data_IF_137460495539
#
_entry.id   IF_137460495539
#
_cell.length_a   1.000
_cell.length_b   1.000
_cell.length_c   1.000
_cell.angle_alpha   90.00
_cell.angle_beta   90.00
_cell.angle_gamma   90.00
#
_symmetry.space_group_name_H-M   'P 1'
#
loop_
_entity.id
_entity.type
_entity.pdbx_description
1 polymer ?
#
# COMPACT_ATOMS: atom_id res chain seq x y z
N UNK A 1 -3.37 25.00 9.49
CA UNK A 1 -3.33 23.97 8.62
C UNK A 1 -3.06 25.10 7.55
N UNK A 2 -1.85 24.79 6.58
CA UNK A 2 -1.58 25.59 5.12
C UNK A 2 -2.20 25.07 4.20
N UNK A 3 -3.04 24.95 2.92
CA UNK A 3 -3.25 24.98 1.75
C UNK A 3 -3.16 25.53 0.63
N UNK A 4 -2.51 24.86 -0.39
CA UNK A 4 -1.94 25.77 -1.56
C UNK A 4 -2.64 24.87 -2.86
N UNK A 5 -3.30 25.60 -3.94
CA UNK A 5 -4.15 24.94 -4.87
C UNK A 5 -3.26 25.23 -6.36
N UNK A 6 -2.92 24.34 -6.96
CA UNK A 6 -1.92 24.40 -8.28
C UNK A 6 -2.21 23.55 -9.08
N UNK A 7 -2.61 23.66 -10.54
CA UNK A 7 -2.77 22.94 -11.22
C UNK A 7 -3.70 21.52 -10.88
N UNK A 8 -4.85 21.94 -10.72
CA UNK A 8 -5.76 20.59 -10.33
C UNK A 8 -5.57 19.93 -9.33
N UNK A 9 -4.68 20.87 -8.33
CA UNK A 9 -3.99 19.64 -6.69
C UNK A 9 -4.33 20.24 -5.87
N UNK A 10 -4.72 19.88 -4.72
CA UNK A 10 -5.20 20.48 -2.99
C UNK A 10 -3.92 19.49 -2.27
N UNK A 11 -3.21 20.32 -1.80
CA UNK A 11 -2.27 20.04 -0.87
C UNK A 11 -2.45 19.98 0.45
N UNK A 12 -2.48 18.97 1.22
CA UNK A 12 -2.93 18.92 2.55
C UNK A 12 -1.79 18.42 3.55
N UNK A 13 -1.56 19.10 4.80
CA UNK A 13 -0.74 19.02 5.27
C UNK A 13 -1.26 18.70 6.84
N UNK A 14 -1.23 17.25 7.21
CA UNK A 14 -1.78 16.83 8.51
C UNK A 14 -0.22 17.17 9.74
N UNK A 15 -0.58 18.02 10.62
CA UNK A 15 0.27 17.82 11.55
C UNK A 15 -0.16 17.07 12.61
N UNK A 16 1.15 16.86 12.98
CA UNK A 16 1.08 16.15 14.53
C UNK A 16 0.36 14.79 14.55
N UNK A 17 0.84 13.92 13.40
CA UNK A 17 0.13 13.04 12.74
C UNK A 17 0.31 11.68 13.58
N UNK A 18 1.36 11.85 14.51
CA UNK A 18 1.56 10.59 15.47
C UNK A 18 0.97 10.92 16.59
N UNK A 19 0.79 11.92 17.09
CA UNK A 19 -0.25 12.50 18.46
C UNK A 19 -1.64 12.58 18.71
N UNK A 20 -2.17 12.62 17.08
CA UNK A 20 -3.55 12.92 16.48
C UNK A 20 -4.52 11.62 17.59
N UNK A 21 -5.00 12.27 18.51
CA UNK A 21 -6.19 11.39 18.86
C UNK A 21 -7.28 11.03 18.32
N UNK A 22 -7.95 12.11 17.37
CA UNK A 22 -9.05 12.06 16.90
C UNK A 22 -9.34 10.74 15.50
N UNK A 23 -10.50 10.25 15.94
CA UNK A 23 -10.96 9.21 14.78
C UNK A 23 -10.66 9.51 13.63
N UNK A 24 -11.25 10.73 13.37
CA UNK A 24 -11.31 11.05 11.87
C UNK A 24 -10.93 12.76 12.05
N UNK A 25 -10.39 13.44 10.51
CA UNK A 25 -10.31 14.67 10.36
C UNK A 25 -10.51 15.18 9.00
N UNK A 26 -10.55 16.26 8.75
CA UNK A 26 -11.57 17.13 7.64
C UNK A 26 -10.08 18.20 7.09
N UNK A 27 -9.53 18.16 5.54
CA UNK A 27 -8.80 19.22 5.37
C UNK A 27 -9.75 20.83 5.29
N UNK A 28 -9.48 21.68 4.63
CA UNK A 28 -9.98 22.80 4.24
C UNK A 28 -10.76 22.37 2.75
N UNK A 29 -11.92 22.67 2.72
CA UNK A 29 -12.88 22.96 1.45
C UNK A 29 -12.00 23.85 0.50
N UNK A 30 -11.79 23.03 -0.29
CA UNK A 30 -10.92 23.43 -1.86
C UNK A 30 -12.31 23.15 -3.18
N UNK A 31 -11.48 24.11 -4.22
CA UNK A 31 -12.63 24.30 -5.55
C UNK A 31 -11.75 23.92 -6.09
N UNK A 32 -11.81 22.64 -7.16
CA UNK A 32 -11.27 22.23 -8.29
C UNK A 32 -12.43 21.65 -9.18
N UNK A 33 -12.36 21.98 -10.92
CA UNK A 33 -13.29 21.51 -11.23
C UNK A 33 -14.96 22.69 -11.35
N UNK A 34 -14.89 23.87 -10.74
CA UNK A 34 -15.80 24.38 -10.33
C UNK A 34 -16.56 23.48 -9.33
N UNK A 35 -16.31 22.48 -8.60
CA UNK A 35 -16.88 22.11 -7.16
C UNK A 35 -15.88 21.57 -5.89
N UNK A 36 -16.67 22.32 -5.08
CA UNK A 36 -15.87 22.32 -3.59
C UNK A 36 -15.92 21.02 -2.94
N UNK A 37 -14.65 20.56 -2.74
CA UNK A 37 -14.51 19.32 -2.96
C UNK A 37 -13.71 19.59 -1.07
N UNK A 38 -13.76 18.06 -0.09
CA UNK A 38 -13.17 17.97 1.19
C UNK A 38 -12.48 16.94 1.04
N UNK A 39 -11.30 16.92 1.87
CA UNK A 39 -10.86 15.34 2.02
C UNK A 39 -11.36 15.05 3.57
N UNK A 40 -11.28 13.38 3.93
CA UNK A 40 -11.53 13.10 5.16
C UNK A 40 -10.77 11.93 5.27
N UNK A 41 -9.79 12.34 6.20
CA UNK A 41 -8.84 11.20 6.96
C UNK A 41 -8.95 10.12 8.33
N UNK A 42 -9.33 9.18 8.43
CA UNK A 42 -9.15 8.73 9.60
C UNK A 42 -7.63 8.10 9.75
N UNK A 43 -6.92 8.98 10.27
CA UNK A 43 -5.18 8.66 10.97
C UNK A 43 -5.46 7.18 11.64
N UNK A 44 -6.28 7.02 12.28
CA UNK A 44 -5.57 5.66 13.22
C UNK A 44 -6.47 4.16 12.46
N UNK A 45 -7.26 4.77 11.51
CA UNK A 45 -7.68 3.47 10.56
C UNK A 45 -9.68 3.60 10.79
N UNK A 46 -10.07 2.94 9.70
CA UNK A 46 -11.76 3.15 10.04
C UNK A 46 -12.23 1.22 10.22
N UNK A 47 -12.73 1.59 10.81
CA UNK A 47 -13.34 0.01 11.37
C UNK A 47 -12.58 -1.18 12.22
N UNK A 48 -11.28 -0.70 12.51
CA UNK A 48 -10.55 -1.84 12.55
C UNK A 48 -9.28 -2.03 11.81
N UNK A 49 -9.28 -1.14 11.42
CA UNK A 49 -7.71 -1.21 9.52
C UNK A 49 -6.94 -0.70 10.82
N UNK A 50 -5.69 -1.41 10.43
CA UNK A 50 -4.21 -0.54 10.74
C UNK A 50 -3.82 0.53 9.63
N UNK A 51 -4.67 0.45 8.60
CA UNK A 51 -4.47 1.54 7.89
C UNK A 51 -4.97 2.80 7.72
N UNK A 52 -4.20 3.91 7.19
CA UNK A 52 -4.75 5.33 7.04
C UNK A 52 -5.59 4.97 5.92
N UNK A 53 -6.54 5.61 6.38
CA UNK A 53 -7.80 5.76 5.28
C UNK A 53 -8.28 7.12 4.89
N UNK A 54 -8.68 7.17 3.62
CA UNK A 54 -8.66 8.40 2.92
C UNK A 54 -9.85 8.72 1.95
N UNK A 55 -10.27 9.26 1.99
CA UNK A 55 -11.58 9.70 1.36
C UNK A 55 -11.89 10.95 0.90
N UNK A 56 -12.19 11.28 -0.48
CA UNK A 56 -12.72 12.60 -1.01
C UNK A 56 -14.09 12.47 -1.16
N UNK A 57 -15.00 13.94 -0.95
CA UNK A 57 -16.38 14.09 -0.35
C UNK A 57 -16.62 15.67 -1.19
N UNK A 58 -17.83 15.83 -1.53
CA UNK A 58 -18.48 16.88 -2.19
C UNK A 58 -18.73 17.92 -0.97
N UNK A 59 -18.43 18.89 -1.02
CA UNK A 59 -18.51 19.80 0.33
C UNK A 59 -20.26 20.32 0.53
N UNK A 60 -21.33 20.68 2.07
CA UNK A 60 -22.19 20.47 1.76
C UNK A 60 -23.07 21.99 2.00
N UNK A 61 -22.29 23.08 1.33
CA UNK A 61 -23.04 24.50 1.85
C UNK A 61 -23.94 25.06 0.63
N UNK A 62 -23.83 24.63 -0.50
CA UNK A 62 -24.73 25.20 -1.48
C UNK A 62 -25.40 23.97 -1.58
N UNK A 63 -26.51 23.64 -2.01
CA UNK A 63 -27.19 22.28 -2.62
C UNK A 63 -26.94 22.62 -3.91
N UNK A 64 -26.10 21.76 -3.94
CA UNK A 64 -25.85 21.27 -6.08
C UNK A 64 -27.25 20.92 -6.41
N UNK A 65 -27.80 21.19 -7.36
CA UNK A 65 -29.14 21.16 -8.04
C UNK A 65 -29.43 19.96 -8.03
N UNK A 66 -30.86 19.07 -7.71
CA UNK A 66 -31.45 18.30 -7.56
C UNK A 66 -30.72 17.44 -8.95
N UNK A 67 -30.55 16.24 -8.38
CA UNK A 67 -29.67 15.63 -9.86
C UNK A 67 -28.43 15.77 -10.54
N UNK A 68 -27.93 16.46 -9.40
CA UNK A 68 -26.55 16.84 -9.89
C UNK A 68 -24.90 15.85 -10.21
N UNK A 69 -24.41 15.86 -10.43
CA UNK A 69 -23.64 14.65 -10.71
C UNK A 69 -21.81 15.41 -11.26
N UNK A 70 -20.99 14.90 -10.95
CA UNK A 70 -19.47 14.82 -10.88
C UNK A 70 -18.82 13.59 -11.40
N UNK A 71 -18.55 13.34 -12.50
CA UNK A 71 -17.77 12.46 -12.89
C UNK A 71 -16.34 12.77 -12.71
N UNK A 72 -15.51 12.11 -12.25
CA UNK A 72 -14.34 12.74 -11.87
C UNK A 72 -12.92 11.32 -11.93
N UNK A 73 -12.01 11.71 -12.38
CA UNK A 73 -10.47 10.67 -12.29
C UNK A 73 -10.04 11.51 -11.00
N UNK A 74 -9.65 10.65 -9.97
CA UNK A 74 -9.14 10.99 -8.88
C UNK A 74 -7.59 10.51 -8.24
N UNK A 75 -7.05 11.36 -7.98
CA UNK A 75 -5.29 10.78 -7.47
C UNK A 75 -5.37 11.50 -6.09
N UNK A 76 -5.25 10.34 -5.42
CA UNK A 76 -4.28 10.60 -4.11
C UNK A 76 -2.92 9.91 -3.71
N UNK A 77 -2.55 10.94 -3.34
CA UNK A 77 -0.88 10.40 -3.36
C UNK A 77 -0.54 10.96 -1.59
N UNK A 78 -0.04 9.95 -1.13
CA UNK A 78 0.57 9.98 0.15
C UNK A 78 2.19 10.55 -0.17
N UNK A 79 2.53 11.83 0.16
CA UNK A 79 3.67 12.20 -0.53
C UNK A 79 5.17 11.26 0.60
N UNK A 80 6.23 11.20 0.12
CA UNK A 80 7.47 10.72 0.64
C UNK A 80 8.10 12.05 0.53
N UNK A 81 8.61 12.45 1.29
CA UNK A 81 9.32 13.83 1.13
C UNK A 81 10.82 13.86 1.08
N UNK A 82 11.49 12.41 1.37
CA UNK A 82 12.87 11.87 1.26
C UNK A 82 13.15 11.29 -0.45
N UNK A 83 12.13 10.79 -1.08
CA UNK A 83 11.83 10.29 -2.61
C UNK A 83 10.84 9.91 -2.93
N UNK A 84 10.69 11.18 -3.88
CA UNK A 84 9.52 11.25 -4.75
C UNK A 84 9.07 9.92 -5.07
N UNK A 85 9.55 8.38 -5.58
CA UNK A 85 9.85 7.42 -6.24
C UNK A 85 8.82 6.82 -5.19
N UNK A 86 9.29 7.04 -4.07
CA UNK A 86 8.57 5.88 -2.76
C UNK A 86 7.31 6.50 -2.50
N UNK A 87 6.44 7.92 -3.08
CA UNK A 87 5.32 8.25 -2.67
C UNK A 87 4.36 7.81 -3.32
N UNK A 88 3.23 7.13 -2.51
CA UNK A 88 2.08 6.65 -2.51
C UNK A 88 0.79 7.03 -2.94
N UNK A 89 0.81 6.68 -4.47
CA UNK A 89 -0.52 7.14 -5.57
C UNK A 89 -1.30 6.10 -5.72
N UNK A 90 -2.59 6.39 -5.39
CA UNK A 90 -3.92 5.78 -5.16
C UNK A 90 -4.57 5.99 -5.80
N UNK A 91 -5.51 5.86 -7.11
CA UNK A 91 -6.41 6.63 -8.23
C UNK A 91 -7.64 5.27 -8.58
N UNK A 92 -8.84 6.42 -8.60
CA UNK A 92 -10.31 5.78 -8.66
C UNK A 92 -10.93 6.88 -10.07
N UNK A 93 -11.74 6.52 -10.71
CA UNK A 93 -12.84 6.99 -11.31
C UNK A 93 -13.97 7.03 -10.42
N UNK A 94 -14.52 8.02 -10.33
CA UNK A 94 -15.86 7.78 -9.47
C UNK A 94 -16.89 9.21 -10.02
N UNK A 95 -18.02 8.45 -10.36
CA UNK A 95 -19.31 9.34 -10.68
C UNK A 95 -19.90 9.87 -9.05
N UNK A 96 -19.71 10.98 -8.55
CA UNK A 96 -20.44 11.76 -7.34
C UNK A 96 -21.65 12.24 -7.75
N UNK A 97 -22.75 12.16 -6.45
CA UNK A 97 -24.16 12.10 -6.94
C UNK A 97 -24.21 12.92 -5.06
N UNK A 98 -25.62 12.99 -5.22
CA UNK A 98 -26.43 13.19 -3.91
C UNK A 98 -26.06 11.66 -2.92
N UNK A 99 -26.49 10.16 -3.73
CA UNK A 99 -26.36 9.21 -3.29
C UNK A 99 -24.56 8.75 -2.48
N UNK A 100 -24.10 9.07 -3.66
CA UNK A 100 -22.77 9.03 -3.64
C UNK A 100 -21.36 9.77 -3.13
N UNK A 101 -21.63 10.80 -2.38
CA UNK A 101 -20.78 12.05 -2.30
C UNK A 101 -19.67 12.08 -1.90
N UNK A 102 -19.26 10.94 -1.44
CA UNK A 102 -18.01 10.25 -0.92
C UNK A 102 -17.32 8.86 -1.50
N UNK A 103 -16.20 8.91 -1.72
CA UNK A 103 -15.19 8.13 -2.16
C UNK A 103 -14.27 7.73 -1.92
N UNK A 104 -13.26 6.36 -1.34
CA UNK A 104 -11.79 6.58 -1.36
C UNK A 104 -11.73 5.33 -0.87
N UNK A 105 -10.79 5.70 -0.02
CA UNK A 105 -9.71 3.98 0.47
C UNK A 105 -10.16 4.01 1.76
N UNK A 106 -10.41 2.75 2.19
CA UNK A 106 -10.28 2.12 3.71
C UNK A 106 -8.37 1.71 4.20
N UNK A 107 -8.08 1.12 3.37
CA UNK A 107 -6.39 1.18 3.44
C UNK A 107 -5.59 1.95 2.02
N UNK A 108 -5.30 2.97 2.62
CA UNK A 108 -4.72 3.54 1.97
C UNK A 108 -3.27 3.51 1.89
N UNK A 109 -3.15 3.20 3.25
CA UNK A 109 -1.37 3.08 3.60
C UNK A 109 -1.32 2.70 4.78
N UNK A 110 -0.50 1.24 5.39
CA UNK A 110 -0.54 1.25 6.74
C UNK A 110 0.15 1.80 7.41
N UNK A 111 -0.33 2.15 8.97
CA UNK A 111 0.33 2.78 9.95
C UNK A 111 1.74 2.61 10.16
N UNK A 112 1.66 1.40 9.96
CA UNK A 112 3.24 0.58 10.20
C UNK A 112 4.67 1.41 9.03
N UNK A 113 3.94 1.64 8.18
CA UNK A 113 4.86 2.16 6.62
C UNK A 113 5.05 3.47 7.33
N UNK A 114 3.77 4.19 7.59
CA UNK A 114 3.98 5.82 7.56
C UNK A 114 4.53 6.10 9.40
N UNK A 115 5.05 5.05 9.98
CA UNK A 115 5.04 5.50 11.61
C UNK A 115 6.42 5.01 11.62
N UNK A 116 6.82 4.10 10.26
CA UNK A 116 8.81 3.65 10.31
C UNK A 116 9.36 4.80 10.32
N UNK A 117 10.67 5.33 11.00
CA UNK A 117 11.50 6.24 11.23
C UNK A 117 12.44 6.72 9.98
N UNK A 118 12.21 5.90 8.92
CA UNK A 118 12.88 6.15 7.84
C UNK A 118 12.31 6.25 6.51
N UNK A 119 11.06 6.39 7.04
CA UNK A 119 9.74 5.99 5.93
C UNK A 119 9.58 7.10 5.09
N UNK A 120 10.45 8.24 5.11
CA UNK A 120 9.98 9.28 4.58
C UNK A 120 8.81 9.93 4.44
N UNK A 121 7.82 9.10 4.84
CA UNK A 121 6.65 9.83 4.57
C UNK A 121 6.01 10.63 6.27
N UNK A 122 6.53 10.75 7.14
CA UNK A 122 6.61 11.43 8.09
C UNK A 122 7.63 12.57 8.40
N UNK A 123 7.73 13.52 7.66
CA UNK A 123 9.13 14.60 8.06
C UNK A 123 8.11 15.65 9.44
N UNK A 124 9.29 15.59 10.36
CA UNK A 124 8.90 17.11 11.61
C UNK A 124 7.12 16.67 12.01
N UNK A 125 7.12 15.18 11.99
CA UNK A 125 5.94 14.82 12.68
C UNK A 125 4.54 15.39 11.56
N UNK A 126 4.69 15.86 10.49
CA UNK A 126 3.27 15.72 9.60
C UNK A 126 3.59 15.24 8.19
N UNK A 127 2.34 14.17 7.78
CA UNK A 127 1.93 14.17 7.07
C UNK A 127 1.63 14.84 5.42
N UNK A 128 1.87 14.67 4.73
CA UNK A 128 1.85 15.63 3.58
C UNK A 128 0.93 14.57 2.34
N UNK A 129 -0.61 15.03 1.90
CA UNK A 129 -1.20 14.62 1.15
C UNK A 129 -1.89 15.59 -0.06
N UNK A 130 -1.43 14.64 -1.05
CA UNK A 130 -1.73 15.52 -2.46
C UNK A 130 -2.89 14.97 -2.80
N UNK A 131 -4.02 15.59 -3.52
CA UNK A 131 -5.07 15.39 -4.53
C UNK A 131 -5.01 15.91 -5.76
N UNK A 132 -4.85 14.80 -6.52
CA UNK A 132 -5.27 15.69 -7.94
C UNK A 132 -6.77 15.19 -8.26
N UNK A 133 -7.68 16.20 -8.93
CA UNK A 133 -8.84 15.90 -9.22
C UNK A 133 -9.35 16.53 -10.81
N UNK A 134 -9.44 15.45 -11.95
CA UNK A 134 -9.48 15.87 -13.01
C UNK A 134 -11.23 15.46 -13.06
N UNK A 135 -12.02 16.48 -13.29
CA UNK A 135 -13.34 16.46 -13.71
C UNK A 135 -13.94 16.59 -15.00
N UNK A 136 -14.41 15.32 -15.37
CA UNK A 136 -14.48 14.76 -16.55
C UNK A 136 -16.12 15.00 -17.25
N UNK A 137 -16.69 15.15 -16.44
CA UNK A 137 -18.01 15.47 -16.69
C UNK A 137 -18.98 16.33 -15.27
N UNK A 138 -19.68 17.71 -15.51
CA UNK A 138 -20.30 17.76 -14.76
C UNK A 138 -21.70 18.03 -15.26
N UNK A 139 -22.76 17.92 -14.15
CA UNK A 139 -24.33 18.34 -14.23
C UNK A 139 -24.75 18.88 -13.28
N UNK A 140 -26.01 20.05 -13.57
CA UNK A 140 -26.46 20.48 -12.42
C UNK A 140 -25.55 21.85 -11.85
N UNK A 141 -25.81 23.02 -13.13
CA UNK A 141 -24.71 24.20 -12.30
C UNK A 141 -23.25 24.34 -11.63
N UNK A 142 -22.36 24.67 -13.15
CA UNK A 142 -21.24 25.06 -12.60
C UNK A 142 -21.25 26.52 -12.26
N UNK A 143 -21.03 27.31 -11.08
CA UNK A 143 -21.34 29.02 -11.57
C UNK A 143 -20.52 29.70 -12.90
N UNK A 144 -21.49 29.49 -13.58
CA UNK A 144 -21.37 30.66 -14.84
C UNK A 144 -22.64 30.73 -15.74
N UNK A 145 -23.24 32.16 -16.01
CA UNK A 145 -24.54 32.31 -16.37
C UNK A 145 -24.53 31.88 -18.14
N UNK A 146 -25.83 31.34 -18.33
CA UNK A 146 -26.80 30.74 -19.61
C UNK A 146 -27.34 30.03 -19.71
N UNK A 147 -28.56 30.29 -19.90
CA UNK A 147 -29.81 29.14 -20.25
C UNK A 147 -29.42 28.72 -21.85
N UNK A 148 -30.10 27.40 -22.29
CA UNK A 148 -30.78 26.93 -22.90
C UNK A 148 -31.50 25.88 -23.29
N UNK A 149 -32.58 25.16 -23.10
CA UNK A 149 -33.12 23.94 -23.55
C UNK A 149 -32.99 22.73 -24.64
N UNK A 150 -33.00 21.84 -24.59
CA UNK A 150 -34.43 20.78 -24.83
C UNK A 150 -34.34 19.38 -24.68
N UNK A 151 -35.68 19.02 -24.24
CA UNK A 151 -35.81 17.02 -23.87
C UNK A 151 -35.99 16.41 -25.06
N UNK A 152 -36.45 15.42 -25.03
CA UNK A 152 -36.36 14.32 -24.40
C UNK A 152 -36.44 12.97 -25.15
N UNK A 153 -36.96 11.58 -24.25
CA UNK A 153 -37.81 10.24 -25.11
C UNK A 153 -36.77 9.01 -25.86
N UNK A 154 -37.08 7.69 -25.04
CA UNK A 154 -37.92 6.77 -24.60
C UNK A 154 -37.64 6.25 -24.08
N UNK A 155 -38.19 5.38 -23.01
CA UNK A 155 -38.69 4.04 -22.47
C UNK A 155 -39.13 2.44 -22.93
N UNK A 156 -38.06 1.92 -22.84
CA UNK A 156 -38.92 0.37 -22.91
C UNK A 156 -38.72 -0.48 -22.00
N UNK A 157 -39.71 -1.66 -21.06
CA UNK A 157 -39.39 -2.44 -20.14
C UNK A 157 -39.69 -3.46 -20.63
N UNK A 158 -39.03 -4.80 -20.12
CA UNK A 158 -39.66 -6.24 -19.34
C UNK A 158 -39.59 -6.71 -20.45
N UNK A 159 -39.05 -8.45 -20.37
CA UNK A 159 -39.45 -8.73 -18.71
C UNK A 159 -38.25 -10.43 -18.82
N UNK A 160 -38.54 -11.24 -18.74
CA UNK A 160 -39.24 -12.35 -17.66
C UNK A 160 -38.02 -13.05 -16.99
N UNK A 161 -38.71 -13.76 -15.59
CA UNK A 161 -38.45 -14.71 -15.55
C UNK A 161 -37.53 -16.26 -16.31
N UNK A 162 -36.90 -17.40 -15.71
CA UNK A 162 -36.35 -17.77 -14.74
C UNK A 162 -36.24 -19.42 -14.74
N UNK A 163 -35.74 -20.16 -13.91
CA UNK A 163 -35.28 -21.38 -13.87
C UNK A 163 -34.38 -22.46 -14.03
N UNK A 164 -34.04 -22.95 -12.74
CA UNK A 164 -33.86 -24.57 -12.34
C UNK A 164 -33.29 -25.15 -13.05
N UNK A 165 -31.37 -25.85 -12.73
CA UNK A 165 -31.28 -27.68 -11.96
C UNK A 165 -30.83 -28.36 -13.24
N UNK A 166 -30.46 -29.19 -12.95
CA UNK A 166 -29.75 -30.28 -12.79
C UNK A 166 -28.63 -31.00 -13.67
N UNK A 167 -27.96 -31.89 -12.66
CA UNK A 167 -26.78 -32.59 -12.84
C UNK A 167 -26.29 -33.63 -14.06
N UNK A 168 -25.25 -33.84 -14.52
CA UNK A 168 -24.63 -35.33 -14.77
C UNK A 168 -23.04 -35.32 -15.19
N UNK A 169 -22.27 -35.30 -14.59
CA UNK A 169 -21.90 -36.43 -14.44
C UNK A 169 -20.62 -37.18 -14.68
N UNK A 170 -19.18 -38.18 -13.99
CA UNK A 170 -18.17 -38.82 -15.04
C UNK A 170 -17.38 -37.87 -15.04
N UNK A 171 -15.57 -38.15 -14.28
CA UNK A 171 -15.23 -40.01 -14.13
C UNK A 171 -14.24 -40.18 -13.09
N UNK A 172 -14.16 -41.50 -12.95
CA UNK A 172 -13.11 -41.93 -11.86
C UNK A 172 -11.75 -41.85 -12.32
N UNK A 173 -10.71 -41.82 -11.68
CA UNK A 173 -9.70 -42.77 -11.53
C UNK A 173 -8.12 -42.86 -11.90
N UNK A 174 -6.72 -43.28 -11.78
CA UNK A 174 -6.73 -43.92 -10.32
C UNK A 174 -5.68 -43.35 -9.34
N UNK A 175 -5.51 -44.02 -8.27
CA UNK A 175 -4.59 -43.95 -7.48
C UNK A 175 -3.18 -45.00 -7.97
N UNK A 176 -2.38 -44.40 -7.64
CA UNK A 176 -0.38 -44.73 -7.85
C UNK A 176 -0.09 -44.34 -6.10
N UNK A 177 0.45 -46.27 -5.78
CA UNK A 177 1.06 -46.51 -4.93
C UNK A 177 2.14 -45.26 -4.39
N UNK A 178 2.18 -44.53 -3.11
CA UNK A 178 3.12 -44.23 -2.32
C UNK A 178 4.06 -45.14 -1.32
N UNK A 179 5.09 -45.74 -1.16
CA UNK A 179 5.79 -46.47 -0.14
C UNK A 179 5.53 -45.98 0.82
N UNK A 180 4.75 -46.31 1.87
CA UNK A 180 4.89 -46.59 3.62
C UNK A 180 6.46 -46.37 3.92
N UNK A 181 7.03 -44.88 3.90
CA UNK A 181 7.79 -44.70 4.90
C UNK A 181 6.91 -44.63 6.30
N UNK A 182 7.04 -45.83 7.16
CA UNK A 182 7.01 -45.72 8.62
C UNK A 182 7.48 -44.24 9.03
N UNK A 183 6.39 -43.62 9.23
CA UNK A 183 7.07 -42.57 9.88
C UNK A 183 6.50 -42.52 11.57
N UNK A 184 7.88 -42.83 12.30
CA UNK A 184 8.02 -43.01 13.69
C UNK A 184 7.40 -41.35 14.41
N UNK A 185 6.28 -41.66 14.83
CA UNK A 185 5.63 -40.41 15.73
C UNK A 185 6.27 -40.99 17.12
N UNK A 186 6.45 -39.75 17.44
CA UNK A 186 7.49 -39.15 19.24
C UNK A 186 6.56 -38.44 19.64
N UNK A 187 6.00 -38.91 21.29
CA UNK A 187 5.15 -37.96 22.11
C UNK A 187 6.10 -36.93 22.96
N UNK A 188 5.81 -35.84 22.87
CA UNK A 188 6.76 -34.07 23.49
C UNK A 188 5.18 -33.86 24.08
N UNK A 189 5.53 -33.94 25.27
CA UNK A 189 4.18 -32.96 26.20
C UNK A 189 3.20 -33.28 25.86
N UNK A 190 2.36 -34.29 25.58
CA UNK A 190 1.05 -34.94 25.08
C UNK A 190 0.72 -34.58 23.52
N UNK A 191 2.00 -34.44 22.74
CA UNK A 191 1.69 -34.23 21.19
C UNK A 191 2.78 -35.37 20.76
N UNK A 192 2.00 -35.50 19.36
CA UNK A 192 2.73 -36.47 18.56
C UNK A 192 3.03 -35.83 17.23
N UNK A 193 4.33 -36.46 17.17
CA UNK A 193 5.20 -35.78 15.97
C UNK A 193 6.58 -36.51 15.16
N UNK A 194 6.04 -36.13 13.48
CA UNK A 194 7.27 -37.27 13.24
C UNK A 194 8.70 -36.90 13.75
N UNK A 195 9.67 -38.03 13.42
CA UNK A 195 10.95 -37.92 14.00
C UNK A 195 11.48 -36.85 13.73
N UNK A 196 11.35 -35.94 12.84
CA UNK A 196 11.71 -34.58 12.10
C UNK A 196 11.80 -33.71 12.66
N UNK A 197 10.17 -33.78 13.24
CA UNK A 197 9.96 -32.34 13.90
C UNK A 197 10.25 -32.16 15.23
N UNK A 198 10.30 -33.59 15.82
CA UNK A 198 10.42 -33.67 17.25
C UNK A 198 11.95 -33.00 17.97
N UNK A 199 12.83 -32.83 17.22
CA UNK A 199 13.47 -31.67 18.08
C UNK A 199 13.48 -30.33 17.90
N UNK A 200 12.80 -30.20 16.59
CA UNK A 200 12.31 -28.31 16.56
C UNK A 200 11.25 -28.41 17.83
N UNK A 201 10.43 -28.99 17.84
CA UNK A 201 9.38 -29.21 19.00
C UNK A 201 9.52 -28.63 20.41
N UNK A 202 11.03 -29.78 20.59
CA UNK A 202 11.15 -29.67 22.26
C UNK A 202 11.77 -28.33 22.31
N UNK A 203 12.45 -27.70 21.30
CA UNK A 203 12.81 -26.21 21.21
C UNK A 203 12.11 -25.59 21.29
N UNK A 204 11.40 -25.60 20.78
CA UNK A 204 10.33 -24.41 21.06
C UNK A 204 8.94 -24.49 22.73
N UNK A 205 9.12 -26.04 22.73
CA UNK A 205 8.92 -25.71 24.54
C UNK A 205 9.45 -25.65 25.44
N UNK A 206 10.91 -25.72 25.48
CA UNK A 206 11.59 -25.14 26.25
C UNK A 206 12.06 -23.84 26.24
N UNK A 207 11.43 -23.19 24.74
CA UNK A 207 11.94 -21.21 24.66
C UNK A 207 10.66 -20.82 25.62
N UNK A 208 9.55 -21.44 25.27
CA UNK A 208 7.74 -21.08 25.59
C UNK A 208 7.29 -22.18 26.22
N UNK A 209 7.77 -22.53 27.75
CA UNK A 209 6.72 -23.26 28.08
C UNK A 209 5.29 -23.17 28.12
N UNK A 210 4.88 -21.88 28.08
CA UNK A 210 3.83 -21.74 28.25
C UNK A 210 2.76 -21.98 26.95
N UNK A 211 3.37 -21.98 26.17
CA UNK A 211 2.75 -21.98 24.73
C UNK A 211 1.54 -22.74 24.51
N UNK A 212 1.20 -23.79 25.39
CA UNK A 212 0.15 -24.62 25.08
C UNK A 212 -0.68 -24.72 26.49
N UNK A 213 -1.10 -23.81 27.25
CA UNK A 213 -1.15 -23.42 28.64
C UNK A 213 -2.81 -22.95 28.56
N UNK A 214 -3.62 -22.32 27.19
CA UNK A 214 -4.60 -22.20 27.60
C UNK A 214 -5.32 -23.06 26.26
N UNK A 215 -4.42 -24.26 26.04
CA UNK A 215 -5.24 -24.83 25.04
C UNK A 215 -6.07 -25.70 25.06
N UNK A 216 -7.59 -25.83 25.42
CA UNK A 216 -8.38 -26.67 25.54
C UNK A 216 -9.26 -28.05 25.04
N UNK A 217 -9.11 -28.05 23.57
CA UNK A 217 -8.78 -29.18 22.92
C UNK A 217 -8.12 -30.07 23.83
N UNK A 218 -8.75 -31.46 23.51
CA UNK A 218 -8.30 -32.47 23.92
C UNK A 218 -7.83 -33.48 22.64
N UNK A 219 -8.45 -33.35 21.06
CA UNK A 219 -8.03 -34.02 20.54
C UNK A 219 -6.91 -33.94 19.96
N UNK A 220 -6.14 -34.99 20.19
CA UNK A 220 -4.20 -35.19 18.93
C UNK A 220 -4.43 -34.83 18.03
N UNK A 221 -5.27 -35.10 17.23
CA UNK A 221 -5.19 -34.73 15.51
C UNK A 221 -4.75 -32.92 15.75
N UNK A 222 -5.82 -32.32 16.37
CA UNK A 222 -6.40 -31.19 16.66
C UNK A 222 -4.98 -30.22 16.85
N UNK A 223 -4.50 -30.71 18.02
CA UNK A 223 -3.48 -30.33 18.62
C UNK A 223 -2.27 -30.22 18.10
N UNK A 224 -2.08 -31.62 16.90
CA UNK A 224 -0.51 -31.59 16.18
C UNK A 224 -0.98 -30.78 15.11
N UNK A 225 -1.98 -30.81 14.55
CA UNK A 225 -2.53 -29.56 13.59
C UNK A 225 -2.09 -28.18 13.50
N UNK A 226 -2.07 -27.50 14.61
CA UNK A 226 -2.18 -26.44 15.22
C UNK A 226 -0.17 -26.17 15.33
N UNK A 227 0.34 -27.25 15.78
CA UNK A 227 1.94 -26.90 15.82
C UNK A 227 2.88 -27.14 14.70
N UNK A 228 2.04 -27.97 13.47
CA UNK A 228 2.19 -27.87 12.49
C UNK A 228 2.22 -26.48 11.92
N UNK A 229 1.05 -25.97 11.80
CA UNK A 229 0.65 -24.44 11.61
C UNK A 229 1.79 -23.77 12.23
N UNK A 230 2.62 -23.48 13.55
CA UNK A 230 2.92 -22.73 14.41
C UNK A 230 4.70 -23.57 13.33
N UNK A 231 4.72 -24.65 13.68
CA UNK A 231 6.05 -24.61 12.70
C UNK A 231 6.49 -24.09 11.39
N UNK A 232 5.15 -24.19 10.12
CA UNK A 232 5.07 -23.20 9.28
C UNK A 232 5.00 -22.23 9.23
N UNK A 233 4.68 -21.27 10.03
CA UNK A 233 4.71 -20.14 10.56
C UNK A 233 6.37 -19.62 10.67
N UNK A 234 6.64 -20.16 11.73
CA UNK A 234 8.12 -20.18 12.40
C UNK A 234 9.05 -20.43 10.53
N UNK A 235 8.70 -20.92 10.26
CA UNK A 235 9.88 -21.62 8.73
C UNK A 235 9.47 -20.31 7.68
N UNK A 236 8.18 -19.95 7.61
CA UNK A 236 8.18 -18.55 6.83
C UNK A 236 8.93 -17.48 7.11
N UNK A 237 8.42 -17.24 8.55
CA UNK A 237 9.85 -15.69 9.25
C UNK A 237 11.08 -16.03 9.28
N UNK A 238 11.71 -17.25 9.50
CA UNK A 238 12.78 -17.26 8.98
C UNK A 238 13.56 -16.92 7.51
N UNK A 239 12.35 -17.05 6.85
CA UNK A 239 12.81 -16.60 5.32
C UNK A 239 13.96 -15.27 5.40
N UNK A 240 14.54 -14.99 3.90
CA UNK A 240 14.94 -13.60 4.05
C UNK A 240 14.12 -12.91 3.20
N UNK A 241 13.94 -10.99 4.37
CA UNK A 241 12.77 -10.53 4.12
C UNK A 241 12.37 -10.54 2.60
N UNK A 242 13.32 -10.34 1.68
CA UNK A 242 13.49 -10.10 -0.05
C UNK A 242 12.32 -11.20 -0.73
N UNK A 243 12.72 -12.35 -0.25
CA UNK A 243 12.17 -13.70 -0.39
C UNK A 243 10.74 -13.92 -0.65
N UNK A 244 10.17 -13.15 0.68
CA UNK A 244 8.85 -13.42 1.57
C UNK A 244 8.00 -12.12 0.42
N UNK A 245 6.72 -13.12 0.45
CA UNK A 245 6.07 -12.19 -0.28
C UNK A 245 5.00 -11.76 0.58
N UNK A 246 3.86 -10.26 -0.06
CA UNK A 246 2.53 -9.78 1.00
C UNK A 246 1.66 -11.19 1.21
N UNK A 247 1.71 -11.75 0.40
CA UNK A 247 0.96 -13.35 0.70
C UNK A 247 1.29 -14.46 1.77
N UNK A 248 2.41 -14.20 1.59
CA UNK A 248 2.95 -15.10 2.83
C UNK A 248 2.87 -14.79 4.06
N UNK A 249 3.09 -13.26 3.79
CA UNK A 249 2.96 -12.50 5.62
C UNK A 249 1.42 -12.58 5.53
N UNK A 250 0.77 -12.23 5.22
CA UNK A 250 -0.67 -12.57 5.60
C UNK A 250 -1.05 -13.82 5.71
N UNK A 251 -0.76 -15.28 4.89
CA UNK A 251 -1.13 -16.17 5.37
C UNK A 251 -0.65 -16.82 7.00
N UNK A 252 0.84 -16.05 7.40
CA UNK A 252 1.28 -16.21 8.47
C UNK A 252 0.37 -15.62 9.64
N UNK A 253 0.20 -14.49 9.70
CA UNK A 253 -0.84 -13.73 10.37
C UNK A 253 -2.60 -14.28 10.83
N UNK A 254 -2.51 -14.84 9.60
CA UNK A 254 -4.03 -15.44 9.90
C UNK A 254 -3.91 -17.04 10.31
N UNK A 255 -2.85 -17.13 10.44
CA UNK A 255 -2.58 -19.04 10.72
C UNK A 255 -2.33 -18.57 12.23
N UNK A 256 -1.21 -17.23 12.36
CA UNK A 256 -1.08 -16.75 13.97
C UNK A 256 -2.21 -16.72 14.93
N UNK A 257 -3.54 -16.04 13.89
CA UNK A 257 -4.84 -15.76 14.37
C UNK A 257 -5.84 -16.61 14.69
N UNK A 258 -5.40 -17.70 13.79
CA UNK A 258 -6.37 -19.34 13.82
C UNK A 258 -5.27 -20.04 15.15
N UNK A 259 -4.44 -20.19 15.77
CA UNK A 259 -3.72 -20.69 16.46
C UNK A 259 -3.87 -19.87 17.84
N UNK A 260 -3.95 -18.08 17.87
CA UNK A 260 -4.44 -17.81 19.21
C UNK A 260 -5.42 -18.17 19.89
N UNK A 261 -6.41 -17.82 18.83
CA UNK A 261 -7.79 -18.88 18.49
C UNK A 261 -8.14 -19.92 19.58
N UNK A 262 -7.20 -21.40 18.83
CA UNK A 262 -7.42 -22.41 19.86
C UNK A 262 -6.48 -22.52 21.55
N UNK A 263 -6.02 -21.32 21.60
CA UNK A 263 -5.91 -21.12 23.36
C UNK A 263 -4.00 -21.28 23.06
N UNK A 264 -3.60 -21.27 22.39
CA UNK A 264 -1.73 -21.08 22.10
C UNK A 264 -1.25 -19.86 22.49
N UNK A 265 -0.48 -19.72 23.61
CA UNK A 265 0.34 -18.02 23.41
C UNK A 265 1.20 -18.02 22.99
N UNK A 266 1.23 -17.53 21.66
CA UNK A 266 2.24 -16.73 20.87
C UNK A 266 2.75 -15.70 20.69
N UNK A 267 2.27 -14.51 21.74
CA UNK A 267 3.16 -13.11 21.41
C UNK A 267 3.91 -12.88 21.12
N UNK A 268 5.07 -13.55 21.10
CA UNK A 268 6.13 -13.72 20.98
C UNK A 268 6.37 -13.91 19.43
N UNK A 269 5.87 -14.94 18.30
CA UNK A 269 5.68 -15.03 17.50
C UNK A 269 5.01 -14.10 16.26
N UNK A 270 3.98 -13.65 17.35
CA UNK A 270 3.31 -12.56 16.83
C UNK A 270 4.67 -11.24 16.72
N UNK A 271 5.53 -11.09 17.87
CA UNK A 271 5.84 -9.72 17.60
C UNK A 271 7.19 -10.07 16.19
N UNK A 272 7.70 -11.25 16.02
CA UNK A 272 8.30 -11.49 15.30
C UNK A 272 8.07 -11.45 13.83
N UNK A 273 6.90 -11.87 13.76
CA UNK A 273 6.12 -11.37 12.47
C UNK A 273 6.21 -9.96 12.01
N UNK A 274 6.23 -9.11 13.19
CA UNK A 274 6.17 -7.70 13.30
C UNK A 274 7.43 -7.23 12.64
N UNK A 275 8.32 -7.56 13.18
CA UNK A 275 9.78 -7.10 12.91
C UNK A 275 10.12 -7.83 11.58
N UNK A 276 10.03 -8.86 11.54
CA UNK A 276 9.71 -9.38 9.87
C UNK A 276 9.09 -8.51 8.55
N UNK A 277 8.37 -7.79 9.02
CA UNK A 277 7.60 -6.79 8.00
C UNK A 277 8.34 -5.59 7.94
N UNK A 278 8.64 -5.06 9.43
CA UNK A 278 9.63 -3.86 9.45
C UNK A 278 10.99 -4.14 8.83
N UNK A 279 11.52 -5.08 8.93
CA UNK A 279 13.34 -5.71 8.14
C UNK A 279 12.52 -5.60 6.85
N UNK A 280 11.58 -6.09 6.06
CA UNK A 280 11.57 -6.02 4.55
C UNK A 280 10.90 -4.98 4.49
N UNK A 281 10.15 -4.13 5.06
CA UNK A 281 9.98 -2.40 5.17
C UNK A 281 11.38 -1.92 4.97
N UNK A 282 12.61 -1.62 5.57
CA UNK A 282 13.59 -1.11 5.72
C UNK A 282 14.55 -1.49 4.72
N UNK A 283 14.27 -3.02 4.12
CA UNK A 283 15.21 -3.36 3.10
C UNK A 283 14.65 -2.91 1.46
N UNK A 284 13.48 -2.44 1.54
CA UNK A 284 12.67 -2.14 0.45
C UNK A 284 13.03 -0.76 0.40
N UNK A 285 13.17 -0.04 1.46
CA UNK A 285 13.74 2.08 1.36
C UNK A 285 14.87 1.87 0.79
N UNK A 286 15.56 1.02 1.71
CA UNK A 286 17.23 1.13 1.50
C UNK A 286 17.41 0.62 -0.09
N UNK A 287 17.04 -0.64 -0.64
CA UNK A 287 17.51 -0.59 -1.96
C UNK A 287 17.08 0.50 -3.27
N UNK A 288 15.42 0.89 -2.72
CA UNK A 288 14.97 2.13 -3.58
C UNK A 288 15.95 3.08 -3.21
N UNK A 289 16.42 3.72 -2.32
CA UNK A 289 16.95 4.91 -2.18
C UNK A 289 18.72 4.82 -2.72
N UNK A 290 19.14 3.45 -2.86
CA UNK A 290 20.25 2.87 -3.24
C UNK A 290 20.48 3.46 -4.86
N UNK A 291 19.15 2.65 -5.46
CA UNK A 291 19.20 3.20 -6.78
C UNK A 291 19.06 4.36 -7.13
N UNK A 292 18.23 5.20 -6.61
CA UNK A 292 18.69 6.53 -6.69
C UNK A 292 19.49 7.25 -6.74
N UNK A 293 20.35 7.44 -5.81
CA UNK A 293 21.46 7.36 -5.31
C UNK A 293 22.95 6.65 -6.50
N UNK A 294 22.44 6.18 -6.99
CA UNK A 294 23.62 5.08 -8.36
C UNK A 294 22.73 5.92 -9.75
N UNK A 295 21.66 6.27 -9.76
CA UNK A 295 21.26 7.31 -11.34
C UNK A 295 21.52 8.79 -10.88
N UNK A 296 21.63 9.35 -9.42
CA UNK A 296 22.19 10.43 -9.22
C UNK A 296 23.54 9.94 -10.19
N UNK A 297 24.50 9.43 -9.73
CA UNK A 297 25.80 9.10 -9.76
C UNK A 297 26.23 9.26 -10.95
N UNK A 298 25.39 8.15 -12.02
CA UNK A 298 25.46 8.18 -13.13
C UNK A 298 25.17 9.12 -13.93
N UNK A 299 24.60 10.36 -13.84
CA UNK A 299 23.85 11.54 -14.59
C UNK A 299 25.12 12.40 -13.89
N UNK A 300 25.58 12.54 -13.03
CA UNK A 300 26.91 13.64 -12.78
C UNK A 300 28.35 12.94 -13.20
N UNK A 301 28.67 12.04 -13.49
CA UNK A 301 29.37 10.80 -14.49
C UNK A 301 29.34 11.33 -15.76
N UNK A 302 27.94 11.78 -16.41
CA UNK A 302 27.89 12.00 -17.97
C UNK A 302 28.35 13.58 -18.00
N UNK A 303 27.70 14.22 -16.70
CA UNK A 303 28.03 15.57 -17.06
C UNK A 303 29.76 15.81 -16.81
N UNK A 304 30.28 15.04 -15.66
CA UNK A 304 31.49 15.48 -15.63
C UNK A 304 32.16 15.25 -17.20
N UNK A 305 31.97 14.30 -18.16
CA UNK A 305 32.63 14.29 -19.28
C UNK A 305 31.95 15.24 -20.28
N UNK A 306 30.92 15.08 -20.40
CA UNK A 306 30.33 16.43 -20.98
C UNK A 306 31.27 18.12 -20.82
N UNK A 307 31.64 18.46 -19.60
CA UNK A 307 32.18 19.48 -19.00
C UNK A 307 33.68 19.24 -19.34
N UNK A 308 34.18 18.13 -19.45
CA UNK A 308 35.85 18.04 -19.85
C UNK A 308 36.04 18.01 -21.42
N UNK A 309 34.90 17.68 -21.85
CA UNK A 309 35.38 17.68 -23.59
C UNK A 309 34.77 19.25 -23.64
N UNK A 310 33.73 19.88 -23.20
CA UNK A 310 33.77 21.70 -23.02
C UNK A 310 35.26 21.87 -23.09
N UNK A 311 35.78 21.73 -21.59
CA UNK A 311 37.19 22.30 -21.61
C UNK A 311 38.30 21.91 -22.82
N UNK A 312 37.81 20.86 -23.07
CA UNK A 312 38.86 20.82 -23.99
C UNK A 312 38.80 21.47 -25.03
N UNK A 313 37.96 21.31 -25.97
CA UNK A 313 37.29 22.41 -27.05
C UNK A 313 38.07 23.71 -26.39
N UNK A 314 37.54 24.25 -25.33
CA UNK A 314 38.00 25.64 -25.31
C UNK A 314 39.00 26.12 -24.84
N UNK A 315 40.15 25.00 -24.30
CA UNK A 315 41.40 25.35 -24.59
C UNK A 315 41.85 25.10 -26.02
N UNK A 316 41.63 24.42 -26.52
CA UNK A 316 42.24 24.56 -28.19
C UNK A 316 41.94 26.13 -28.40
N UNK A 317 40.48 25.82 -28.40
CA UNK A 317 40.00 27.68 -29.12
C UNK A 317 40.95 28.72 -28.84
N UNK A 318 41.37 28.60 -27.53
CA UNK A 318 42.25 29.54 -26.95
C UNK A 318 43.77 29.28 -27.04
N UNK A 319 44.33 28.55 -27.79
CA UNK A 319 45.45 28.01 -28.12
C UNK A 319 46.03 28.49 -29.29
N UNK A 320 44.49 28.31 -30.03
CA UNK A 320 44.56 28.92 -31.61
C UNK A 320 44.51 30.20 -31.21
N UNK A 321 43.62 30.99 -30.87
CA UNK A 321 43.61 32.98 -30.57
C UNK A 321 44.98 33.27 -30.03
N UNK A 322 45.82 32.50 -29.13
CA UNK A 322 47.40 32.71 -29.06
C UNK A 322 48.17 32.85 -30.09
N UNK A 323 47.66 32.33 -31.40
CA UNK A 323 48.87 32.58 -32.07
C UNK A 323 48.77 34.06 -32.87
N UNK A 324 50.19 34.49 -33.06
CA UNK A 324 49.67 35.50 -34.01
C UNK A 324 49.80 35.65 -35.38
N UNK A 325 49.01 36.67 -35.92
CA UNK A 325 48.57 36.64 -37.38
C UNK A 325 49.98 36.91 -37.94
N UNK A 326 50.59 36.35 -39.09
CA UNK A 326 51.89 36.28 -39.74
C UNK A 326 51.62 37.55 -40.81
N UNK A 327 52.48 37.81 -41.44
CA UNK A 327 52.75 38.96 -42.00
C UNK A 327 51.57 38.66 -43.51
N UNK A 328 51.44 37.33 -43.70
CA UNK A 328 50.59 36.98 -45.43
C UNK A 328 49.37 36.95 -44.67
N UNK A 329 48.99 37.13 -43.81
CA UNK A 329 48.00 36.86 -43.10
C UNK A 329 46.70 38.35 -43.03
N UNK A 330 47.76 39.46 -43.29
CA UNK A 330 47.34 40.81 -42.81
C UNK A 330 47.65 41.09 -44.50
N UNK A 331 47.79 41.19 -45.37
CA UNK A 331 47.85 41.36 -46.71
C UNK A 331 46.45 41.18 -47.89
#
# INVERSE_FOLDING_TARGET
MGSQVVDNKFTWVIENFRTLQSEKIYSDEFIIGGCKWHLIAYPKGHKAADCLSLFLTVAKRESLPDGWMRDAQVYLTIVNEHSQSLSQLKEFRKCFDEKTRSWGFLEMLPLTFIHHKDSGFLVNGELKIVAKIDVLKAIGGILDESEEATQPLKKRKQGNDGNDTVLSSSSDLPLNNTQQLEESFFEVNGFYYSSVQVETVKHIFQAHPDIASGVQTKCQHLRTTYINILLGVIQTLCQPPQELTDDDLKRASYALACVVTAGFQVDWLENNLHQVLENKFTVLIGETQLLEMEFKLLSLKLERIELEASMKQKKEEVAVAKIPLSFDDLL
#
